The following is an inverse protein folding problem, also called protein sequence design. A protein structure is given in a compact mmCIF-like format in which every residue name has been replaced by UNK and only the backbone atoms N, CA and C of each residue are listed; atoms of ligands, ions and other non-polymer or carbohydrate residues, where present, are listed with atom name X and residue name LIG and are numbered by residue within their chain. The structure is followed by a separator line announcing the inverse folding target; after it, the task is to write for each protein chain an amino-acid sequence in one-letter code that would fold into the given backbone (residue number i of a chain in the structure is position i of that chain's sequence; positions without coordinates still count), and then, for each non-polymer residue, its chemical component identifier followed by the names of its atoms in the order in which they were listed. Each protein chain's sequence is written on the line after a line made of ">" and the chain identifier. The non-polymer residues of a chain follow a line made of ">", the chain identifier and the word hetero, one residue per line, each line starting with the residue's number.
data_IF_984255927924
#
_entry.id   IF_984255927924
#
_cell.length_a   1.000
_cell.length_b   1.000
_cell.length_c   1.000
_cell.angle_alpha   90.00
_cell.angle_beta   90.00
_cell.angle_gamma   90.00
#
_symmetry.space_group_name_H-M   'P 1'
#
loop_
_entity.id
_entity.type
_entity.pdbx_description
1 polymer ?
#
# COMPACT_ATOMS: atom_id res chain seq x y z
N UNK A 1 -47.36 1.09 12.37
CA UNK A 1 -46.98 -0.62 12.35
C UNK A 1 -46.35 -1.38 10.93
N UNK A 2 -46.74 -0.85 10.15
CA UNK A 2 -46.66 -1.09 8.74
C UNK A 2 -45.39 -1.06 7.81
N UNK A 3 -44.45 -0.09 8.40
CA UNK A 3 -43.26 0.26 8.28
C UNK A 3 -42.37 -0.86 9.11
N UNK A 4 -42.66 -1.02 9.91
CA UNK A 4 -41.56 -1.76 10.68
C UNK A 4 -41.82 -3.39 10.56
N UNK A 5 -42.73 -3.46 9.83
CA UNK A 5 -43.39 -5.03 9.66
C UNK A 5 -42.81 -5.40 8.08
N UNK A 6 -42.67 -3.83 6.79
CA UNK A 6 -42.17 -3.75 5.74
C UNK A 6 -40.56 -4.17 6.12
N UNK A 7 -39.75 -3.47 6.89
CA UNK A 7 -38.36 -3.42 7.75
C UNK A 7 -37.76 -5.19 7.90
N UNK A 8 -38.78 -5.83 8.97
CA UNK A 8 -38.33 -7.01 9.40
C UNK A 8 -38.74 -8.10 8.50
N UNK A 9 -39.12 -8.02 7.11
CA UNK A 9 -39.80 -9.00 5.90
C UNK A 9 -38.71 -9.30 5.09
N UNK A 10 -37.72 -7.51 4.66
CA UNK A 10 -36.46 -7.21 3.65
C UNK A 10 -35.73 -7.60 4.80
N UNK A 11 -35.50 -7.16 6.26
CA UNK A 11 -34.31 -8.57 6.55
C UNK A 11 -34.44 -9.77 6.50
N UNK A 12 -35.42 -10.05 6.80
CA UNK A 12 -35.96 -11.55 6.68
C UNK A 12 -35.40 -11.69 5.42
N UNK A 13 -36.01 -11.99 4.03
CA UNK A 13 -35.29 -11.41 2.61
C UNK A 13 -33.92 -11.89 2.61
N UNK A 14 -33.37 -10.93 3.32
CA UNK A 14 -31.69 -10.57 3.13
C UNK A 14 -31.44 -11.83 3.92
N UNK A 15 -31.25 -11.88 5.06
CA UNK A 15 -31.50 -13.06 5.62
C UNK A 15 -31.14 -14.58 4.85
N UNK A 16 -32.55 -15.07 4.63
CA UNK A 16 -32.74 -16.04 3.36
C UNK A 16 -31.38 -16.01 2.43
N UNK A 17 -31.62 -15.01 1.38
CA UNK A 17 -30.76 -14.88 0.10
C UNK A 17 -29.39 -15.11 0.81
N UNK A 18 -28.62 -14.56 2.01
CA UNK A 18 -27.23 -14.81 2.86
C UNK A 18 -27.51 -16.25 2.73
N UNK A 19 -28.29 -16.81 3.85
CA UNK A 19 -28.25 -17.80 3.53
C UNK A 19 -28.13 -19.03 2.78
N UNK A 20 -29.13 -18.70 1.64
CA UNK A 20 -28.92 -19.74 0.72
C UNK A 20 -27.98 -19.28 -0.33
N UNK A 21 -27.16 -17.79 -0.49
CA UNK A 21 -25.80 -17.78 -1.05
C UNK A 21 -25.03 -18.36 -0.11
N UNK A 22 -25.05 -18.50 1.13
CA UNK A 22 -23.76 -19.49 1.51
C UNK A 22 -23.91 -20.90 1.86
N UNK A 23 -25.08 -21.57 1.56
CA UNK A 23 -24.93 -22.95 1.24
C UNK A 23 -24.72 -23.05 -0.47
N UNK A 24 -24.93 -22.33 -1.05
CA UNK A 24 -24.67 -22.54 -2.61
C UNK A 24 -23.01 -22.61 -2.72
N UNK A 25 -22.06 -21.69 -2.35
CA UNK A 25 -20.73 -21.37 -1.95
C UNK A 25 -20.70 -22.68 -1.09
N UNK A 26 -20.95 -23.20 -0.45
CA UNK A 26 -20.09 -24.19 0.24
C UNK A 26 -20.62 -25.58 -0.72
N UNK A 27 -22.02 -25.67 -1.45
CA UNK A 27 -22.06 -26.74 -2.10
C UNK A 27 -21.33 -26.79 -3.86
N UNK A 28 -20.17 -25.83 -4.43
CA UNK A 28 -19.74 -25.57 -5.34
C UNK A 28 -18.42 -25.84 -5.12
N UNK A 29 -17.90 -26.84 -4.13
CA UNK A 29 -17.22 -27.80 -3.74
C UNK A 29 -16.86 -29.21 -4.22
N UNK A 30 -17.70 -29.34 -5.26
CA UNK A 30 -17.71 -30.63 -6.17
C UNK A 30 -16.30 -31.28 -6.99
N UNK A 31 -16.70 -32.33 -6.34
CA UNK A 31 -15.53 -33.62 -7.15
C UNK A 31 -13.95 -33.49 -6.89
N UNK A 32 -13.25 -34.37 -5.74
CA UNK A 32 -12.00 -34.64 -5.54
C UNK A 32 -11.66 -34.43 -4.17
N UNK A 33 -10.87 -35.31 -3.44
CA UNK A 33 -11.02 -35.59 -2.35
C UNK A 33 -9.77 -35.01 -1.30
N UNK A 34 -9.77 -33.11 -1.98
CA UNK A 34 -8.53 -32.25 -1.90
C UNK A 34 -8.92 -32.24 -0.40
N UNK A 35 -7.63 -32.17 0.55
CA UNK A 35 -7.99 -32.02 1.49
C UNK A 35 -7.48 -30.25 1.53
N UNK A 36 -8.61 -29.20 1.85
CA UNK A 36 -8.53 -28.21 2.06
C UNK A 36 -7.61 -27.07 3.55
N UNK A 37 -6.83 -25.96 3.00
CA UNK A 37 -6.35 -25.90 4.63
C UNK A 37 -7.98 -25.42 6.07
N UNK A 38 -7.11 -25.99 7.34
CA UNK A 38 -8.35 -26.02 8.21
C UNK A 38 -8.42 -24.67 8.19
N UNK A 39 -9.45 -24.36 8.71
CA UNK A 39 -10.54 -23.04 9.00
C UNK A 39 -11.56 -22.91 8.53
N UNK A 40 -12.23 -21.32 8.99
CA UNK A 40 -13.75 -21.22 8.92
C UNK A 40 -13.59 -19.67 7.70
N UNK A 41 -14.67 -19.94 6.88
CA UNK A 41 -15.02 -18.19 6.58
C UNK A 41 -15.61 -17.45 6.93
N UNK A 42 -16.16 -17.50 7.95
CA UNK A 42 -16.96 -16.51 8.86
C UNK A 42 -18.10 -16.47 7.92
N UNK A 43 -19.03 -15.30 8.53
CA UNK A 43 -20.11 -14.78 8.21
C UNK A 43 -20.17 -14.57 6.24
N UNK A 44 -21.11 -14.86 5.98
CA UNK A 44 -21.39 -14.62 4.42
C UNK A 44 -20.89 -13.01 4.73
N UNK A 45 -20.49 -12.71 3.13
CA UNK A 45 -19.80 -11.49 2.60
C UNK A 45 -18.88 -10.60 3.54
N UNK A 46 -18.89 -10.45 4.61
CA UNK A 46 -18.07 -10.16 5.62
C UNK A 46 -16.64 -11.02 5.97
N UNK A 47 -17.09 -11.89 6.17
CA UNK A 47 -16.10 -13.42 6.51
C UNK A 47 -15.73 -13.53 7.96
N UNK A 48 -14.63 -12.99 8.65
CA UNK A 48 -13.97 -12.73 9.46
C UNK A 48 -13.18 -11.55 9.51
N UNK A 49 -13.16 -10.66 8.75
CA UNK A 49 -12.72 -9.40 8.83
C UNK A 49 -13.17 -8.29 9.95
N UNK A 50 -14.06 -8.29 10.47
CA UNK A 50 -14.26 -7.80 11.73
C UNK A 50 -13.27 -8.12 12.45
N UNK A 51 -13.77 -9.49 12.78
CA UNK A 51 -13.12 -10.07 14.33
C UNK A 51 -11.49 -10.18 13.77
N UNK A 52 -10.73 -9.73 12.65
CA UNK A 52 -9.13 -9.29 12.31
C UNK A 52 -9.00 -8.18 12.61
N UNK A 53 -10.44 -6.99 12.27
CA UNK A 53 -9.72 -5.56 12.74
C UNK A 53 -9.93 -5.40 14.29
N UNK A 54 -10.98 -6.12 14.53
CA UNK A 54 -10.81 -6.14 16.43
C UNK A 54 -9.46 -6.78 16.81
N UNK A 55 -9.32 -7.69 16.81
CA UNK A 55 -8.32 -8.30 17.15
C UNK A 55 -6.65 -7.69 16.77
N UNK A 56 -6.54 -6.91 15.85
CA UNK A 56 -5.32 -7.02 14.83
C UNK A 56 -4.53 -8.24 14.61
N UNK A 57 -3.80 -8.04 13.87
CA UNK A 57 -3.45 -9.03 12.72
C UNK A 57 -2.63 -9.80 13.75
N UNK A 58 -1.38 -9.23 14.44
CA UNK A 58 -0.45 -10.44 15.14
C UNK A 58 -1.74 -11.37 15.89
N UNK A 59 -2.59 -11.44 16.60
CA UNK A 59 -3.18 -11.88 17.58
C UNK A 59 -4.41 -12.51 16.51
N UNK A 60 -5.01 -11.95 15.60
CA UNK A 60 -6.03 -12.85 14.69
C UNK A 60 -5.14 -13.59 14.76
N UNK A 61 -3.87 -13.91 13.69
CA UNK A 61 -3.46 -14.58 13.19
C UNK A 61 -2.42 -15.89 14.14
N UNK A 62 -1.84 -15.50 15.15
CA UNK A 62 -1.14 -16.51 15.93
C UNK A 62 -2.46 -17.21 16.52
N UNK A 63 -3.90 -16.68 16.95
CA UNK A 63 -4.94 -17.46 17.27
C UNK A 63 -5.42 -18.28 16.43
N UNK A 64 -5.18 -18.03 15.30
CA UNK A 64 -5.29 -18.97 14.01
C UNK A 64 -4.62 -20.07 14.30
N UNK A 65 -3.29 -19.75 13.88
CA UNK A 65 -1.38 -20.31 13.89
C UNK A 65 -2.20 -22.19 15.23
N UNK A 66 -2.77 -21.33 16.22
CA UNK A 66 -2.93 -22.33 17.37
C UNK A 66 -4.11 -23.28 17.00
N UNK A 67 -5.16 -22.63 16.48
CA UNK A 67 -6.78 -23.50 16.86
C UNK A 67 -6.77 -23.78 15.32
N UNK A 68 -6.07 -24.09 14.48
CA UNK A 68 -6.11 -24.23 13.15
C UNK A 68 -5.06 -25.03 12.57
N UNK A 69 -3.89 -24.57 12.54
CA UNK A 69 -2.25 -25.16 11.78
C UNK A 69 -1.56 -23.91 12.14
N UNK A 70 -0.54 -24.49 12.05
CA UNK A 70 0.92 -23.71 12.53
C UNK A 70 1.01 -23.31 11.13
N UNK A 71 1.00 -24.18 9.96
CA UNK A 71 1.77 -23.99 8.58
C UNK A 71 1.10 -23.42 7.84
N UNK A 72 -0.47 -23.42 7.59
CA UNK A 72 -1.73 -22.88 6.67
C UNK A 72 -2.84 -23.38 6.91
N UNK A 73 -3.64 -21.92 6.80
CA UNK A 73 -5.53 -22.04 7.41
C UNK A 73 -6.29 -21.02 6.46
N UNK A 74 -7.34 -21.05 6.30
CA UNK A 74 -7.95 -20.57 5.19
C UNK A 74 -9.01 -19.85 6.34
N UNK A 75 -8.97 -18.58 6.05
CA UNK A 75 -9.93 -17.42 5.85
C UNK A 75 -11.01 -17.06 5.35
N UNK A 76 -11.63 -15.68 5.32
CA UNK A 76 -12.36 -15.06 4.54
C UNK A 76 -12.03 -13.81 5.00
N UNK A 77 -11.34 -12.68 4.97
CA UNK A 77 -10.96 -11.23 4.96
C UNK A 77 -11.38 -10.95 3.84
N UNK A 78 -11.83 -9.33 3.61
CA UNK A 78 -12.04 -8.39 2.77
C UNK A 78 -13.29 -9.12 1.49
N UNK A 79 -14.05 -9.46 2.40
CA UNK A 79 -14.89 -10.18 1.04
C UNK A 79 -14.51 -11.79 0.21
N UNK A 80 -13.27 -11.94 0.54
CA UNK A 80 -12.57 -12.83 -0.22
C UNK A 80 -12.22 -13.95 0.38
N UNK A 81 -12.03 -15.29 -0.19
CA UNK A 81 -11.47 -16.60 0.52
C UNK A 81 -10.31 -16.35 0.48
N UNK A 82 -9.56 -16.91 1.61
CA UNK A 82 -7.81 -17.21 1.19
C UNK A 82 -7.41 -18.23 2.09
N UNK A 83 -6.53 -18.62 1.87
CA UNK A 83 -5.47 -18.97 2.68
C UNK A 83 -3.93 -18.40 3.43
N UNK A 84 -3.85 -18.23 4.65
CA UNK A 84 -2.72 -17.73 5.46
C UNK A 84 -1.64 -18.68 5.24
N UNK A 85 -0.44 -18.30 4.65
CA UNK A 85 0.76 -19.09 4.69
C UNK A 85 1.18 -18.59 6.32
N UNK A 86 1.56 -19.40 7.10
CA UNK A 86 2.66 -18.94 8.14
C UNK A 86 3.57 -19.35 8.65
N UNK A 87 4.53 -18.58 9.52
CA UNK A 87 5.77 -18.79 9.55
C UNK A 87 6.87 -18.60 8.28
N UNK A 88 8.19 -18.65 8.46
CA UNK A 88 9.47 -18.38 7.16
C UNK A 88 9.36 -19.39 6.50
N UNK A 89 9.00 -20.56 6.73
CA UNK A 89 8.79 -21.70 5.97
C UNK A 89 7.09 -21.40 4.54
N UNK A 90 6.28 -20.86 5.05
CA UNK A 90 4.77 -20.47 4.48
C UNK A 90 5.15 -19.58 3.55
N UNK A 91 6.03 -17.88 4.22
CA UNK A 91 6.28 -17.29 3.64
C UNK A 91 7.65 -17.33 1.82
N UNK A 92 8.42 -18.05 2.78
CA UNK A 92 9.33 -18.43 1.57
C UNK A 92 9.05 -19.17 0.20
N UNK A 93 7.73 -20.30 0.63
CA UNK A 93 7.43 -20.75 -0.57
C UNK A 93 6.73 -19.85 -1.51
N UNK A 94 5.84 -19.06 -0.32
CA UNK A 94 5.31 -17.88 -1.73
C UNK A 94 5.50 -17.07 -1.85
N UNK A 95 7.34 -16.21 -1.77
CA UNK A 95 7.65 -15.51 -2.51
C UNK A 95 8.34 -15.88 -3.40
N UNK A 96 8.84 -17.26 -3.07
CA UNK A 96 10.12 -17.77 -3.99
C UNK A 96 8.63 -18.66 -5.05
N UNK A 97 7.99 -18.85 -5.00
CA UNK A 97 6.71 -18.98 -6.19
C UNK A 97 5.73 -17.82 -6.63
N UNK A 98 6.81 -16.48 -6.71
CA UNK A 98 5.83 -14.96 -6.80
C UNK A 98 6.11 -15.61 -8.59
N UNK A 99 4.80 -14.74 -9.30
CA UNK A 99 4.47 -15.37 -10.48
C UNK A 99 4.64 -16.74 -11.77
N UNK A 100 4.75 -17.76 -10.49
CA UNK A 100 4.57 -19.08 -10.93
C UNK A 100 3.68 -19.40 -10.46
N UNK A 101 3.27 -19.46 -9.26
CA UNK A 101 2.20 -20.31 -8.77
C UNK A 101 0.99 -19.26 -8.17
N UNK A 102 1.43 -17.93 -7.96
CA UNK A 102 0.64 -16.81 -7.13
C UNK A 102 1.33 -15.71 -8.04
N UNK A 103 -0.05 -15.10 -7.98
CA UNK A 103 0.24 -13.41 -8.97
C UNK A 103 0.19 -12.73 -7.70
N UNK A 104 0.54 -11.18 -7.86
CA UNK A 104 -0.21 -10.02 -7.19
C UNK A 104 -1.59 -9.80 -7.60
N UNK A 105 -2.41 -9.68 -6.27
CA UNK A 105 -3.68 -9.69 -6.52
C UNK A 105 -3.74 -7.85 -5.16
N UNK A 106 -4.47 -6.77 -5.65
CA UNK A 106 -5.14 -5.75 -4.64
C UNK A 106 -6.89 -6.02 -4.42
N UNK A 107 -6.88 -5.67 -2.93
CA UNK A 107 -8.92 -5.84 -2.46
C UNK A 107 -9.13 -4.93 -3.33
N UNK A 108 -10.58 -5.16 -4.35
CA UNK A 108 -11.55 -4.48 -5.35
C UNK A 108 -11.41 -2.76 -4.71
N UNK A 109 -11.58 -2.61 -3.31
CA UNK A 109 -11.68 -1.18 -2.48
C UNK A 109 -10.48 -0.55 -3.08
N UNK A 110 -9.17 -1.13 -2.78
CA UNK A 110 -8.08 -0.76 -3.12
C UNK A 110 -7.80 -0.40 -5.12
N UNK A 111 -8.38 -1.02 -5.64
CA UNK A 111 -8.21 -1.12 -7.48
C UNK A 111 -9.15 0.55 -7.44
N UNK A 112 -9.90 0.39 -6.71
CA UNK A 112 -11.45 1.44 -7.22
C UNK A 112 -10.80 2.62 -7.11
N UNK A 113 -10.11 2.84 -5.68
CA UNK A 113 -9.43 4.06 -4.95
C UNK A 113 -8.77 4.47 -5.45
N UNK A 114 -7.53 3.85 -6.24
CA UNK A 114 -6.07 4.32 -6.65
C UNK A 114 -6.18 4.02 -7.77
N UNK A 115 -6.81 3.11 -8.66
CA UNK A 115 -6.47 3.03 -10.51
C UNK A 115 -7.62 3.30 -10.90
N UNK A 116 -7.08 4.03 -12.46
CA UNK A 116 -8.23 4.46 -13.04
C UNK A 116 -9.12 3.14 -13.45
N UNK A 117 -10.53 3.04 -13.43
CA UNK A 117 -11.42 2.19 -14.05
C UNK A 117 -10.87 1.53 -15.21
N UNK A 118 -10.55 1.92 -16.05
CA UNK A 118 -9.92 1.07 -17.48
C UNK A 118 -8.73 -0.27 -16.82
N UNK A 119 -7.81 0.19 -15.71
CA UNK A 119 -6.96 -0.53 -15.53
C UNK A 119 -7.52 -1.83 -13.81
N UNK A 120 -8.86 -1.24 -13.52
CA UNK A 120 -9.74 -2.50 -12.45
C UNK A 120 -9.48 -3.86 -12.95
N UNK A 121 -10.10 -3.82 -14.29
CA UNK A 121 -10.22 -5.25 -14.24
C UNK A 121 -9.22 -5.75 -15.49
N UNK A 122 -7.80 -5.41 -15.45
CA UNK A 122 -7.01 -5.73 -15.97
C UNK A 122 -6.14 -6.54 -15.05
N UNK A 123 -5.39 -7.44 -15.55
CA UNK A 123 -4.16 -7.97 -14.61
C UNK A 123 -3.07 -7.15 -13.90
N UNK A 124 -2.65 -7.39 -12.98
CA UNK A 124 -1.90 -6.03 -12.21
C UNK A 124 -0.36 -6.41 -12.86
N UNK A 125 -0.27 -6.96 -13.76
CA UNK A 125 0.57 -7.81 -14.76
C UNK A 125 1.38 -6.53 -15.34
N UNK A 126 0.77 -5.49 -15.68
CA UNK A 126 0.87 -4.60 -16.61
C UNK A 126 1.87 -3.52 -16.04
N UNK A 127 1.04 -3.16 -14.67
CA UNK A 127 1.21 -2.40 -14.33
C UNK A 127 2.73 -2.59 -13.12
N UNK A 128 2.70 -4.03 -13.33
CA UNK A 128 4.30 -4.82 -12.30
C UNK A 128 5.32 -4.77 -12.88
N UNK A 129 5.27 -4.68 -14.47
CA UNK A 129 6.39 -4.75 -15.39
C UNK A 129 7.04 -3.39 -15.31
N UNK A 130 6.16 -2.41 -15.61
CA UNK A 130 6.81 -0.85 -15.76
C UNK A 130 7.08 -0.63 -14.39
N UNK A 131 6.16 -1.00 -13.30
CA UNK A 131 6.78 -0.22 -11.82
C UNK A 131 8.34 -1.19 -11.79
N UNK A 132 8.73 -2.25 -12.27
CA UNK A 132 10.29 -2.80 -11.75
C UNK A 132 11.54 -1.84 -12.38
N UNK A 133 11.46 -1.11 -13.68
CA UNK A 133 12.39 -0.60 -13.76
C UNK A 133 12.81 0.57 -13.68
N UNK A 134 11.23 0.95 -13.41
CA UNK A 134 11.68 2.55 -12.58
C UNK A 134 11.68 2.63 -11.31
N UNK A 135 11.32 1.61 -10.69
CA UNK A 135 11.68 1.44 -9.21
C UNK A 135 13.36 1.06 -8.68
N UNK A 136 14.01 1.06 -9.52
CA UNK A 136 14.98 0.13 -9.83
C UNK A 136 16.05 1.62 -9.96
N UNK A 137 15.50 2.95 -10.61
CA UNK A 137 16.41 3.75 -11.18
C UNK A 137 16.18 5.05 -10.09
N UNK A 138 15.17 5.21 -9.22
CA UNK A 138 14.54 5.75 -8.05
C UNK A 138 15.25 5.61 -6.57
N UNK A 139 15.18 4.15 -6.74
CA UNK A 139 15.96 3.68 -5.28
C UNK A 139 17.64 3.32 -5.72
N UNK A 140 18.21 3.42 -6.43
CA UNK A 140 19.93 3.31 -6.74
C UNK A 140 20.17 4.27 -6.00
N UNK A 141 21.98 3.91 -5.79
CA UNK A 141 22.56 5.02 -4.39
C UNK A 141 23.09 6.52 -4.82
N UNK A 142 22.90 6.99 -6.24
CA UNK A 142 23.10 7.78 -6.98
C UNK A 142 21.99 8.93 -6.89
N UNK A 143 20.87 8.33 -6.33
CA UNK A 143 19.25 8.71 -6.50
C UNK A 143 18.97 8.89 -5.11
N UNK A 144 19.05 8.47 -4.21
CA UNK A 144 19.35 8.27 -2.79
C UNK A 144 20.33 9.27 -2.38
N UNK A 145 21.73 9.40 -2.76
CA UNK A 145 22.57 10.91 -2.81
C UNK A 145 21.64 12.01 -2.56
N UNK A 146 21.00 11.97 -3.64
CA UNK A 146 20.77 13.37 -4.31
C UNK A 146 19.85 13.37 -3.12
N UNK A 147 18.65 12.81 -2.49
CA UNK A 147 17.55 12.62 -1.63
C UNK A 147 18.28 13.00 -0.54
N UNK A 148 19.08 12.44 -0.16
CA UNK A 148 19.58 13.02 1.80
C UNK A 148 19.61 14.61 1.89
N UNK A 149 20.23 15.69 1.24
CA UNK A 149 20.12 17.18 1.35
C UNK A 149 18.50 17.79 1.40
N UNK A 150 17.75 17.05 0.56
CA UNK A 150 16.12 17.63 0.52
C UNK A 150 15.58 17.16 1.44
N UNK A 151 15.58 15.93 2.23
CA UNK A 151 15.25 15.24 3.30
C UNK A 151 15.45 16.21 4.12
N UNK A 152 16.63 16.44 4.78
CA UNK A 152 17.27 16.92 5.77
C UNK A 152 16.49 18.48 5.78
N UNK A 153 17.11 19.25 4.65
CA UNK A 153 16.45 20.60 4.67
C UNK A 153 14.87 20.45 4.74
N UNK A 154 14.19 20.00 4.30
CA UNK A 154 12.45 19.62 4.45
C UNK A 154 12.24 19.46 5.92
N UNK A 155 13.61 18.54 6.52
CA UNK A 155 13.04 17.73 8.17
C UNK A 155 13.02 19.03 9.13
N UNK A 156 14.64 20.34 8.95
CA UNK A 156 14.61 21.23 9.65
C UNK A 156 13.69 22.40 9.29
N UNK A 157 12.64 22.39 7.90
CA UNK A 157 11.79 23.48 7.83
C UNK A 157 10.43 23.02 8.40
N UNK A 158 10.39 21.48 8.65
CA UNK A 158 8.71 21.32 9.37
C UNK A 158 8.83 21.08 10.88
N UNK A 159 10.33 20.96 11.32
CA UNK A 159 10.78 20.96 13.04
C UNK A 159 10.31 22.47 13.09
N UNK A 160 10.93 23.16 12.41
CA UNK A 160 11.06 24.85 12.93
C UNK A 160 10.03 25.36 13.13
N UNK A 161 9.05 25.14 11.66
CA UNK A 161 7.72 25.27 11.67
C UNK A 161 6.27 25.42 12.40
N UNK A 162 6.46 23.28 12.06
CA UNK A 162 5.80 22.85 13.07
C UNK A 162 5.64 22.26 14.43
N UNK A 163 7.11 21.85 14.90
CA UNK A 163 7.27 21.45 16.22
C UNK A 163 7.49 22.42 17.08
N UNK A 164 8.59 23.19 16.98
CA UNK A 164 9.97 23.89 17.69
C UNK A 164 8.51 25.18 18.29
N UNK A 165 7.36 25.69 18.03
CA UNK A 165 6.78 26.72 18.27
C UNK A 165 5.47 26.08 19.38
N UNK A 166 6.10 24.61 19.64
CA UNK A 166 5.01 23.94 20.27
C UNK A 166 5.45 23.10 21.26
N UNK A 167 4.80 23.27 22.76
CA UNK A 167 5.69 22.31 23.81
C UNK A 167 4.95 21.07 23.92
N UNK A 168 3.79 20.64 23.38
CA UNK A 168 3.31 19.36 23.53
C UNK A 168 3.14 19.24 22.06
N UNK A 169 3.14 18.15 20.90
CA UNK A 169 2.83 17.63 20.01
C UNK A 169 1.89 16.08 19.53
N UNK A 170 1.81 16.01 18.75
CA UNK A 170 1.39 14.44 18.42
C UNK A 170 2.05 14.54 17.12
N UNK A 171 2.77 13.59 17.38
CA UNK A 171 3.84 13.22 16.02
C UNK A 171 3.30 13.00 14.86
N UNK A 172 2.54 11.69 14.98
CA UNK A 172 2.03 10.87 14.16
C UNK A 172 1.36 11.94 12.46
N UNK A 173 0.04 12.65 12.95
CA UNK A 173 -0.19 13.57 12.19
C UNK A 173 0.88 14.17 11.00
N UNK A 174 1.88 14.95 11.99
CA UNK A 174 2.82 16.01 11.53
C UNK A 174 3.97 15.13 10.50
N UNK A 175 4.29 13.68 11.11
CA UNK A 175 5.09 13.01 10.50
C UNK A 175 4.62 12.67 9.39
N UNK A 176 2.74 12.56 8.83
CA UNK A 176 2.33 12.13 7.68
C UNK A 176 2.30 13.14 7.36
N UNK A 177 2.39 14.39 7.53
CA UNK A 177 2.05 15.70 6.70
C UNK A 177 3.39 15.56 6.43
N UNK A 178 4.67 15.91 6.96
CA UNK A 178 6.00 15.78 6.36
C UNK A 178 6.38 14.92 5.45
N UNK A 179 6.16 13.27 5.95
CA UNK A 179 6.28 12.36 4.56
C UNK A 179 5.42 12.48 2.85
N UNK A 180 4.61 13.02 3.32
CA UNK A 180 3.20 13.75 1.97
C UNK A 180 4.11 14.68 1.17
N UNK A 181 4.41 15.43 1.54
CA UNK A 181 5.12 16.88 1.17
C UNK A 181 6.22 16.37 0.55
N UNK A 182 7.26 15.32 1.74
CA UNK A 182 8.05 15.51 1.05
C UNK A 182 8.22 14.06 -0.68
N UNK A 183 6.94 13.22 -0.14
CA UNK A 183 6.71 12.62 -1.74
C UNK A 183 6.45 13.67 -2.85
N UNK A 184 5.38 14.50 -2.70
CA UNK A 184 5.19 15.73 -3.86
C UNK A 184 6.72 15.84 -4.00
N UNK A 185 7.79 16.52 -2.86
CA UNK A 185 9.08 17.60 -3.58
C UNK A 185 9.66 16.34 -4.21
N UNK A 186 10.00 15.37 -3.67
CA UNK A 186 10.93 14.31 -4.87
C UNK A 186 10.37 13.40 -5.97
N UNK A 187 8.99 13.83 -5.77
CA UNK A 187 8.24 12.65 -7.17
C UNK A 187 7.53 13.56 -8.06
N UNK A 188 7.67 14.54 -7.29
CA UNK A 188 6.71 15.25 -8.14
C UNK A 188 7.54 17.15 -8.37
N UNK A 189 8.30 16.93 -7.97
CA UNK A 189 8.87 18.26 -7.77
C UNK A 189 7.99 19.58 -7.62
N UNK A 190 6.81 19.35 -6.41
CA UNK A 190 6.51 20.35 -6.21
C UNK A 190 6.32 20.73 -4.75
N UNK A 191 6.64 22.09 -4.62
CA UNK A 191 6.98 22.85 -3.58
C UNK A 191 5.73 23.89 -2.87
N UNK A 192 4.67 24.05 -3.63
CA UNK A 192 3.80 24.72 -3.31
C UNK A 192 2.66 24.37 -2.27
N UNK A 193 2.52 25.16 -1.24
CA UNK A 193 1.78 24.70 -0.27
C UNK A 193 0.15 24.40 -0.73
N UNK A 194 -0.23 25.20 -1.49
CA UNK A 194 -2.04 25.20 -2.12
C UNK A 194 -1.88 23.67 -3.01
N UNK A 195 -0.92 23.63 -3.95
CA UNK A 195 -0.33 22.45 -4.97
C UNK A 195 -0.65 21.21 -4.26
N UNK A 196 0.27 21.20 -2.77
CA UNK A 196 0.42 20.11 -1.89
C UNK A 196 -0.80 19.69 -1.58
N UNK A 197 -1.65 20.40 -0.98
CA UNK A 197 -2.92 20.65 -0.40
C UNK A 197 -4.10 20.07 -1.52
N UNK A 198 -4.25 20.65 -2.34
CA UNK A 198 -4.83 19.98 -3.63
C UNK A 198 -4.77 18.20 -4.02
N UNK A 199 -3.76 17.79 -3.67
CA UNK A 199 -3.37 16.74 -3.40
C UNK A 199 -3.59 15.76 -2.45
N UNK A 200 -3.27 16.19 -1.32
CA UNK A 200 -3.11 15.70 0.32
C UNK A 200 -4.82 15.37 0.88
N UNK A 201 -5.54 16.75 0.34
CA UNK A 201 -7.24 16.80 0.85
C UNK A 201 -8.41 15.54 0.38
N UNK A 202 -7.87 15.67 -0.62
CA UNK A 202 -8.53 14.15 -1.36
C UNK A 202 -7.85 13.05 -1.02
N UNK A 203 -6.46 12.97 -0.80
CA UNK A 203 -5.60 11.79 -0.33
C UNK A 203 -6.50 10.90 0.67
N UNK A 204 -6.10 12.12 1.86
CA UNK A 204 -6.51 11.96 3.09
C UNK A 204 -8.21 10.96 3.05
N UNK A 205 -8.89 11.36 2.12
CA UNK A 205 -10.00 10.57 2.03
C UNK A 205 -10.02 9.31 1.33
N UNK A 206 -8.80 8.54 0.47
CA UNK A 206 -8.54 7.75 -0.07
C UNK A 206 -7.83 6.61 0.95
N UNK A 207 -7.02 7.42 1.90
CA UNK A 207 -6.32 6.36 2.70
C UNK A 207 -7.43 5.91 3.61
N UNK A 208 -8.15 6.90 4.22
CA UNK A 208 -8.93 6.12 4.78
C UNK A 208 -10.04 5.38 5.05
N UNK A 209 -10.63 5.18 3.33
CA UNK A 209 -11.10 3.72 3.15
C UNK A 209 -10.74 2.71 2.41
N UNK A 210 -9.34 2.55 1.79
CA UNK A 210 -8.19 1.90 0.94
C UNK A 210 -8.81 0.48 1.46
N UNK A 211 -8.95 0.11 3.09
CA UNK A 211 -9.33 -1.38 2.99
C UNK A 211 -10.94 -1.32 4.03
N UNK A 212 -11.65 -0.59 3.04
CA UNK A 212 -13.31 -0.36 3.43
C UNK A 212 -13.75 -1.43 3.22
N UNK A 213 -15.04 -2.53 3.51
CA UNK A 213 -15.68 -3.58 3.34
C UNK A 213 -16.82 -2.19 2.26
N UNK A 214 -17.67 -2.75 1.05
CA UNK A 214 -18.42 -1.82 0.40
C UNK A 214 -19.38 -1.00 1.31
N UNK A 215 -19.00 -0.40 2.27
CA UNK A 215 -19.65 0.78 2.72
C UNK A 215 -19.64 2.43 2.62
N UNK A 216 -19.95 3.50 3.27
CA UNK A 216 -19.76 4.97 2.97
C UNK A 216 -18.45 5.25 2.92
N UNK A 217 -17.45 4.46 3.83
CA UNK A 217 -16.04 4.96 3.78
C UNK A 217 -15.56 4.73 2.39
N UNK A 218 -16.15 3.42 1.61
CA UNK A 218 -15.33 3.05 0.55
C UNK A 218 -15.94 3.89 -0.96
N UNK A 219 -17.19 4.41 -1.00
CA UNK A 219 -17.49 5.74 -1.61
C UNK A 219 -16.69 6.96 -1.45
N UNK A 220 -16.65 7.58 -0.29
CA UNK A 220 -15.51 7.99 -0.03
C UNK A 220 -14.24 8.42 -0.32
N UNK A 221 -13.51 6.67 -0.19
CA UNK A 221 -12.26 6.49 -0.86
C UNK A 221 -12.35 6.60 -2.73
N UNK A 222 -13.09 5.90 -3.07
CA UNK A 222 -13.31 6.42 -4.48
C UNK A 222 -13.42 7.38 -5.42
N UNK A 223 -14.35 8.56 -4.45
CA UNK A 223 -14.44 9.98 -4.98
C UNK A 223 -12.69 10.39 -4.97
N UNK A 224 -12.59 10.45 -3.65
CA UNK A 224 -11.10 10.78 -2.91
C UNK A 224 -10.14 10.20 -4.24
N UNK A 225 -10.18 9.37 -4.82
CA UNK A 225 -9.02 8.60 -5.99
C UNK A 225 -9.69 9.32 -7.18
N UNK A 226 -10.45 9.82 -7.46
CA UNK A 226 -10.85 9.97 -8.81
C UNK A 226 -10.23 11.57 -8.61
N UNK A 227 -10.15 12.66 -7.10
CA UNK A 227 -9.97 13.84 -7.67
C UNK A 227 -8.75 13.67 -7.53
N UNK A 228 -7.84 12.95 -6.66
CA UNK A 228 -6.45 12.22 -6.81
C UNK A 228 -5.82 12.85 -8.30
N UNK A 229 -6.39 11.36 -9.21
CA UNK A 229 -5.92 11.35 -10.26
C UNK A 229 -6.07 12.35 -11.10
N UNK A 230 -7.46 12.92 -11.10
CA UNK A 230 -7.76 14.63 -12.09
C UNK A 230 -6.87 15.52 -11.73
N UNK A 231 -6.35 15.58 -10.82
CA UNK A 231 -5.40 16.89 -10.03
C UNK A 231 -3.93 16.05 -10.41
N UNK A 232 -3.56 15.12 -10.45
CA UNK A 232 -2.17 14.55 -11.12
C UNK A 232 -2.45 14.59 -12.48
N UNK A 233 -3.35 14.51 -13.60
CA UNK A 233 -3.46 14.56 -14.62
C UNK A 233 -3.25 15.73 -15.29
N UNK A 234 -3.39 17.10 -14.38
CA UNK A 234 -3.23 18.28 -14.61
C UNK A 234 -1.88 18.50 -14.45
N UNK A 235 -1.38 17.85 -13.79
CA UNK A 235 0.36 17.99 -13.35
C UNK A 235 0.91 17.41 -14.30
N UNK A 236 0.88 16.57 -14.18
CA UNK A 236 1.43 15.55 -15.38
C UNK A 236 1.21 16.44 -16.88
N UNK A 237 -0.01 17.00 -17.56
CA UNK A 237 -0.07 17.16 -18.52
C UNK A 237 0.81 18.58 -18.29
N UNK A 238 1.05 19.59 -17.81
CA UNK A 238 2.03 20.90 -16.93
C UNK A 238 3.12 20.32 -17.83
N UNK A 239 3.69 19.41 -16.96
CA UNK A 239 4.74 19.36 -17.02
C UNK A 239 4.99 18.61 -17.97
N UNK A 240 4.72 17.89 -19.13
CA UNK A 240 4.81 17.18 -20.16
C UNK A 240 4.83 18.62 -21.44
N UNK A 241 3.89 19.42 -21.11
CA UNK A 241 4.42 20.93 -22.19
C UNK A 241 5.44 20.88 -21.89
N UNK A 242 5.98 21.59 -20.03
CA UNK A 242 7.14 22.44 -20.35
C UNK A 242 8.52 21.52 -20.46
N UNK A 243 8.56 20.02 -20.67
CA UNK A 243 9.18 19.15 -21.37
C UNK A 243 10.02 19.29 -22.70
N UNK A 244 8.43 19.70 -23.84
CA UNK A 244 8.32 20.23 -24.73
C UNK A 244 8.73 21.20 -25.28
N UNK A 245 8.50 22.09 -24.36
CA UNK A 245 8.92 23.76 -25.09
C UNK A 245 10.21 24.10 -24.39
N UNK A 246 11.10 23.10 -23.70
CA UNK A 246 11.88 23.08 -22.79
C UNK A 246 12.96 22.65 -22.84
N UNK A 247 13.67 21.98 -24.08
CA UNK A 247 14.29 21.00 -24.61
C UNK A 247 15.59 20.90 -23.67
N UNK A 248 16.29 21.66 -22.77
CA UNK A 248 17.73 22.24 -22.03
C UNK A 248 16.85 21.94 -20.23
N UNK A 249 15.83 21.60 -20.39
CA UNK A 249 15.23 21.11 -18.53
C UNK A 249 16.06 19.33 -18.44
N UNK A 250 16.51 20.03 -17.68
CA UNK A 250 17.27 18.24 -17.17
C UNK A 250 15.87 17.77 -16.36
N UNK A 251 15.89 16.73 -16.38
CA UNK A 251 14.81 15.70 -15.60
C UNK A 251 15.06 15.53 -14.19
N UNK A 252 15.21 15.99 -13.07
CA UNK A 252 16.10 15.43 -12.14
C UNK A 252 14.35 14.84 -11.06
N UNK A 253 13.63 15.38 -11.28
CA UNK A 253 12.35 14.60 -10.69
C UNK A 253 11.88 13.45 -11.14
N UNK A 254 11.43 12.82 -10.71
CA UNK A 254 10.91 11.76 -10.96
C UNK A 254 9.74 11.63 -11.82
N UNK A 255 9.01 12.52 -11.99
CA UNK A 255 7.95 12.50 -12.93
C UNK A 255 8.55 12.90 -14.31
N UNK A 256 8.92 13.48 -14.43
CA UNK A 256 9.82 14.44 -15.29
C UNK A 256 10.25 12.81 -16.27
N UNK A 257 11.38 12.33 -15.05
CA UNK A 257 12.13 11.15 -16.06
C UNK A 257 10.84 9.63 -16.46
N UNK A 258 9.91 9.47 -15.55
CA UNK A 258 8.50 8.70 -16.32
C UNK A 258 8.25 8.98 -17.43
N UNK A 259 7.87 10.72 -17.87
CA UNK A 259 7.75 11.29 -19.28
C UNK A 259 8.61 10.74 -20.15
N UNK A 260 9.61 11.22 -20.09
CA UNK A 260 10.84 10.42 -21.16
C UNK A 260 10.79 9.02 -20.86
N UNK A 261 10.70 8.25 -20.16
CA UNK A 261 10.73 6.74 -20.12
C UNK A 261 10.32 6.26 -21.09
N UNK A 262 10.90 5.22 -21.88
CA UNK A 262 10.53 4.54 -23.29
C UNK A 262 9.93 2.70 -22.07
N UNK A 263 9.13 2.35 -22.68
CA UNK A 263 8.77 1.12 -22.48
C UNK A 263 9.87 0.44 -23.31
N UNK A 264 10.56 -0.50 -22.73
CA UNK A 264 11.81 -1.14 -23.15
C UNK A 264 10.81 -2.68 -24.54
N UNK A 265 9.39 -3.12 -23.94
CA UNK A 265 9.04 -4.03 -24.58
C UNK A 265 8.23 -3.48 -25.69
N UNK A 266 7.72 -2.15 -26.06
CA UNK A 266 6.35 -1.73 -26.83
C UNK A 266 7.46 -0.45 -27.65
N UNK A 267 8.43 -0.02 -27.00
CA UNK A 267 9.22 1.21 -27.48
C UNK A 267 7.93 2.37 -27.55
N UNK A 268 7.45 2.44 -26.89
CA UNK A 268 6.19 3.36 -26.48
C UNK A 268 6.67 4.29 -25.34
N UNK A 269 6.08 5.56 -25.12
CA UNK A 269 6.24 6.13 -23.78
C UNK A 269 5.07 5.65 -23.17
N UNK A 270 5.29 6.05 -21.82
CA UNK A 270 3.81 6.00 -20.82
C UNK A 270 2.67 6.71 -21.05
N UNK A 271 1.73 6.10 -21.00
CA UNK A 271 0.22 7.05 -21.12
C UNK A 271 0.17 7.85 -19.85
N UNK A 272 -0.35 8.85 -19.43
CA UNK A 272 -0.44 10.06 -18.38
C UNK A 272 -1.14 9.11 -17.13
N UNK A 273 -2.18 8.33 -17.81
CA UNK A 273 -2.96 7.45 -16.54
C UNK A 273 -2.23 6.06 -16.03
N UNK A 274 -1.10 5.62 -16.65
CA UNK A 274 0.11 4.71 -16.38
C UNK A 274 1.14 5.54 -15.00
N UNK A 275 1.17 6.95 -15.54
CA UNK A 275 1.85 8.11 -14.98
C UNK A 275 1.39 8.12 -13.53
N UNK A 276 0.22 8.41 -14.11
CA UNK A 276 -0.47 8.84 -12.97
C UNK A 276 -0.66 7.47 -11.57
N UNK A 277 -0.70 6.05 -12.05
CA UNK A 277 -1.30 5.29 -11.38
C UNK A 277 0.15 5.16 -10.59
N UNK A 278 0.91 4.80 -11.32
CA UNK A 278 2.08 4.94 -10.38
C UNK A 278 2.87 5.84 -9.11
N UNK A 279 2.69 7.12 -9.55
CA UNK A 279 3.15 8.16 -8.81
C UNK A 279 1.31 7.79 -7.80
N UNK A 280 0.48 7.68 -7.82
CA UNK A 280 -0.60 7.62 -6.45
C UNK A 280 0.18 6.29 -5.64
N UNK A 281 0.70 5.40 -6.00
CA UNK A 281 1.49 3.88 -5.74
C UNK A 281 2.29 4.40 -4.98
N UNK A 282 3.49 5.55 -5.30
CA UNK A 282 4.57 5.65 -4.29
C UNK A 282 4.31 6.71 -2.97
N UNK A 283 2.88 7.82 -3.37
CA UNK A 283 2.37 8.34 -2.46
C UNK A 283 1.69 7.48 -1.88
N UNK A 284 0.91 6.77 -1.75
CA UNK A 284 0.31 5.26 -1.13
C UNK A 284 1.67 5.01 0.01
N UNK A 285 2.64 4.42 -0.45
CA UNK A 285 3.76 3.84 0.04
C UNK A 285 4.60 4.76 1.14
N UNK A 286 4.80 6.16 0.75
CA UNK A 286 5.82 6.74 1.39
C UNK A 286 4.51 7.26 2.52
N UNK A 287 3.27 7.56 2.65
CA UNK A 287 2.09 7.83 3.66
C UNK A 287 2.23 7.18 4.73
N UNK A 288 2.61 5.84 4.24
CA UNK A 288 2.87 4.65 5.29
C UNK A 288 3.63 4.23 6.52
N UNK A 289 4.59 4.99 6.01
CA UNK A 289 6.50 4.66 6.45
C UNK A 289 6.41 5.72 7.40
N UNK A 290 5.99 5.96 8.81
CA UNK A 290 5.94 7.11 9.74
C UNK A 290 7.16 6.27 11.04
N UNK A 291 8.54 6.31 10.77
CA UNK A 291 9.26 6.07 11.89
C UNK A 291 9.02 6.84 13.06
N UNK A 292 8.71 6.26 14.19
CA UNK A 292 8.98 7.05 15.98
C UNK A 292 10.46 7.39 15.73
N UNK A 293 10.43 8.98 16.39
CA UNK A 293 11.50 9.53 16.69
C UNK A 293 12.24 9.11 17.58
N UNK A 294 13.43 8.48 17.72
CA UNK A 294 14.52 7.97 18.63
C UNK A 294 15.47 9.30 18.57
N UNK A 295 15.63 9.86 19.47
CA UNK A 295 17.37 10.58 19.37
C UNK A 295 18.19 9.97 20.41
N UNK A 296 19.45 9.56 20.20
CA UNK A 296 20.23 8.94 20.42
C UNK A 296 21.49 9.70 20.77
N UNK A 297 22.41 9.06 21.17
CA UNK A 297 23.65 9.89 21.41
C UNK A 297 24.53 9.84 19.76
N UNK A 298 24.69 9.16 18.86
CA UNK A 298 25.01 9.03 17.19
C UNK A 298 24.14 10.20 16.81
N UNK A 299 22.94 10.65 16.81
CA UNK A 299 22.38 11.59 16.11
C UNK A 299 23.29 12.75 16.90
N UNK A 300 23.64 12.76 17.99
CA UNK A 300 24.51 14.36 18.58
C UNK A 300 25.93 14.19 18.10
N UNK A 301 26.34 12.95 18.01
CA UNK A 301 27.63 13.02 17.74
C UNK A 301 27.61 13.55 16.27
N UNK A 302 26.89 13.40 15.18
CA UNK A 302 26.45 13.73 13.88
C UNK A 302 26.66 15.38 13.87
N UNK A 303 25.81 15.58 14.67
CA UNK A 303 25.42 16.87 14.90
C UNK A 303 26.30 17.95 15.07
N UNK A 304 27.32 17.27 16.34
CA UNK A 304 28.12 18.26 16.07
C UNK A 304 29.50 18.41 15.41
N UNK A 305 29.79 16.88 14.51
CA UNK A 305 30.82 17.01 13.44
C UNK A 305 30.36 17.97 12.52
N UNK A 306 29.01 18.60 12.23
CA UNK A 306 28.64 19.59 11.22
C UNK A 306 28.72 21.06 11.41
N UNK A 307 29.06 21.69 10.33
CA UNK A 307 29.50 23.26 10.30
C UNK A 307 27.91 23.84 10.93
N UNK A 308 27.79 24.73 10.85
CA UNK A 308 26.20 25.90 10.66
C UNK A 308 25.87 25.72 9.36
N UNK A 309 25.05 24.84 9.58
CA UNK A 309 23.93 25.06 7.68
C UNK A 309 23.71 23.89 7.29
N UNK A 310 25.27 23.00 7.88
CA UNK A 310 25.43 21.94 6.66
C UNK A 310 24.67 20.58 7.07
N UNK A 311 24.31 20.71 5.64
CA UNK A 311 23.06 19.60 5.55
C UNK A 311 23.95 17.94 5.76
N UNK A 312 22.98 17.22 6.25
CA UNK A 312 23.73 15.54 5.59
C UNK A 312 24.13 15.66 5.07
N UNK A 313 25.08 13.99 4.06
CA UNK A 313 25.47 13.70 3.18
C UNK A 313 25.30 12.49 3.47
N UNK A 314 26.04 11.28 2.47
CA UNK A 314 25.51 9.97 2.30
C UNK A 314 26.84 9.07 3.66
N UNK A 315 27.51 10.14 3.79
CA UNK A 315 28.83 9.45 5.03
C UNK A 315 28.08 9.26 6.58
N UNK A 316 27.05 10.65 6.84
CA UNK A 316 26.23 10.65 7.81
C UNK A 316 25.05 9.49 7.71
N UNK A 317 24.54 9.69 6.84
CA UNK A 317 23.54 8.42 6.72
C UNK A 317 24.00 6.85 7.15
N UNK A 318 25.58 6.25 6.09
CA UNK A 318 26.60 5.14 6.70
C UNK A 318 26.82 5.06 8.37
N UNK A 319 26.70 6.54 8.55
CA UNK A 319 27.38 6.55 10.70
C UNK A 319 25.85 6.28 11.24
N UNK A 320 24.68 6.16 11.12
CA UNK A 320 23.59 6.18 11.72
C UNK A 320 22.98 4.57 11.78
N UNK A 321 24.04 4.06 12.47
CA UNK A 321 23.80 2.63 12.45
C UNK A 321 23.07 2.20 13.65
N UNK A 322 22.86 2.84 15.19
CA UNK A 322 21.89 2.58 15.83
C UNK A 322 20.44 3.36 15.53
N UNK A 323 20.48 3.94 14.44
CA UNK A 323 18.73 4.55 14.21
C UNK A 323 18.60 3.30 13.06
N UNK A 324 19.28 2.93 12.36
CA UNK A 324 18.96 1.57 11.63
C UNK A 324 18.40 0.07 12.05
N UNK A 325 19.22 -0.24 13.09
CA UNK A 325 18.94 -1.16 14.14
C UNK A 325 17.21 -0.68 14.77
N UNK A 326 16.99 0.50 15.38
CA UNK A 326 15.46 0.94 15.58
C UNK A 326 14.19 1.09 14.44
N UNK A 327 14.63 1.43 13.45
CA UNK A 327 14.34 1.20 11.94
C UNK A 327 13.36 0.07 11.62
N UNK A 328 14.82 -0.97 11.90
CA UNK A 328 14.75 -2.29 11.56
C UNK A 328 13.32 -2.95 12.42
N UNK A 329 13.57 -2.55 14.11
CA UNK A 329 12.72 -3.19 15.20
C UNK A 329 11.29 -2.69 14.72
N UNK A 330 11.29 -1.23 14.75
CA UNK A 330 9.80 -0.87 14.27
C UNK A 330 9.12 -1.84 13.23
N UNK A 331 9.71 -1.73 12.41
CA UNK A 331 9.45 -2.45 11.56
C UNK A 331 8.78 -3.96 11.57
N UNK A 332 9.96 -4.81 12.41
CA UNK A 332 9.76 -5.90 12.49
C UNK A 332 8.56 -6.48 13.94
N UNK A 333 8.25 -4.88 14.33
CA UNK A 333 7.10 -5.00 15.41
C UNK A 333 5.81 -4.84 14.70
N UNK A 334 5.82 -3.57 13.99
CA UNK A 334 4.75 -2.84 13.20
C UNK A 334 5.14 -2.84 11.94
N UNK A 335 5.09 -3.65 10.99
CA UNK A 335 5.13 -3.54 9.55
C UNK A 335 4.14 -2.36 9.41
N UNK A 336 4.40 -1.68 8.31
CA UNK A 336 3.28 -0.92 7.59
C UNK A 336 2.52 -1.75 6.53
N UNK A 337 2.66 -2.76 6.00
CA UNK A 337 1.80 -3.15 5.42
C UNK A 337 1.65 -4.53 6.07
N UNK A 338 0.57 -5.06 5.63
CA UNK A 338 0.16 -6.02 6.93
C UNK A 338 -0.40 -7.31 5.35
N UNK A 339 0.12 -8.38 5.33
CA UNK A 339 -0.36 -9.78 4.32
C UNK A 339 0.21 -9.22 2.92
N UNK A 340 0.83 -10.48 2.06
CA UNK A 340 0.85 -10.28 0.90
C UNK A 340 0.05 -10.42 -0.34
N UNK A 341 -0.78 -9.34 -0.43
CA UNK A 341 -2.09 -9.24 -1.44
C UNK A 341 -2.26 -10.28 -2.72
N UNK A 342 -1.98 -11.56 -2.70
CA UNK A 342 -1.64 -12.26 -4.08
C UNK A 342 -2.90 -13.66 -4.74
N UNK A 343 -2.93 -13.92 -5.17
CA UNK A 343 -3.80 -14.68 -6.11
C UNK A 343 -3.43 -16.17 -6.61
N UNK A 344 -3.56 -16.99 -6.19
CA UNK A 344 -3.49 -18.69 -6.85
C UNK A 344 -3.47 -18.37 -8.30
N UNK A 345 -2.61 -19.16 -9.27
CA UNK A 345 -2.46 -18.66 -10.40
C UNK A 345 -3.37 -20.34 -10.98
N UNK A 346 -3.18 -21.37 -10.69
CA UNK A 346 -3.00 -22.69 -10.23
C UNK A 346 -3.37 -23.29 -8.95
N UNK A 347 -4.22 -24.45 -9.33
CA UNK A 347 -3.93 -25.55 -7.99
C UNK A 347 -2.30 -25.94 -7.75
N UNK A 348 -2.24 -26.44 -6.04
CA UNK A 348 -0.87 -26.14 -5.90
C UNK A 348 -1.08 -27.05 -4.04
N UNK A 349 -0.34 -27.50 -3.57
CA UNK A 349 -0.34 -28.06 -3.10
C UNK A 349 1.02 -27.42 -1.65
N UNK A 350 0.38 -27.21 -0.20
CA UNK A 350 1.34 -26.90 0.66
C UNK A 350 1.05 -27.37 1.74
N UNK A 351 1.68 -28.20 2.75
CA UNK A 351 2.04 -28.48 3.58
C UNK A 351 0.61 -29.47 4.27
N UNK A 352 0.79 -30.67 2.62
CA UNK A 352 -0.57 -31.56 2.48
C UNK A 352 -1.71 -30.85 2.56
N UNK A 353 -1.86 -29.58 1.94
CA UNK A 353 -3.22 -29.18 1.79
C UNK A 353 -3.39 -28.57 0.28
N UNK A 354 -4.36 -28.86 -0.61
CA UNK A 354 -4.50 -28.24 -1.99
C UNK A 354 -5.17 -26.88 -1.78
N UNK A 355 -4.50 -26.13 -2.17
CA UNK A 355 -4.83 -24.48 -2.64
C UNK A 355 -5.42 -24.38 -3.97
N UNK A 356 -7.12 -24.23 -4.13
CA UNK A 356 -7.88 -24.22 -5.57
C UNK A 356 -6.95 -23.03 -5.60
N UNK A 357 -6.52 -22.82 -7.74
CA UNK A 357 -6.60 -21.57 -8.53
C UNK A 357 -7.89 -20.47 -7.75
N UNK A 358 -7.11 -19.44 -7.84
CA UNK A 358 -8.35 -18.19 -7.60
C UNK A 358 -8.42 -17.99 -6.35
N UNK A 359 -8.02 -18.71 -5.07
CA UNK A 359 -7.96 -18.26 -4.02
C UNK A 359 -7.14 -17.28 -3.68
N UNK A 360 -7.44 -16.47 -2.92
CA UNK A 360 -6.06 -15.36 -2.42
C UNK A 360 -5.43 -15.68 -1.23
N UNK A 361 -3.76 -15.79 -1.15
CA UNK A 361 -3.25 -15.88 -0.68
C UNK A 361 -2.66 -15.01 0.26
N UNK A 362 -1.77 -15.11 1.22
CA UNK A 362 -1.15 -14.35 2.43
C UNK A 362 -0.09 -15.05 2.65
N UNK A 363 0.89 -14.55 2.90
CA UNK A 363 1.87 -14.64 4.34
C UNK A 363 1.43 -14.13 5.92
N UNK A 364 1.99 -14.20 6.84
CA UNK A 364 1.50 -13.48 7.95
C UNK A 364 1.93 -11.95 8.15
#
# INVERSE_FOLDING_TARGET
>A
MDALLSCLLLLVILAASLFLVSRAKKHNTGSGSSKLPPGTTGWPLVGESMKFVMLGPEKYISGRMKDCSPDVFRTSLLGETMAVFCGPAGDKFLFSNDNKLATSWLPLSIKKALVFPDFVDNSVKDIAALKRNFMHEILKPDALRHYIPIMDSMARQHIEADWSPRKEIKVLPLSKKYTFDLACRLFLNIEDPEDIKRLSDPFSRVISGLFSVPVAAYSGAIKGGKMVRDELLSIIRRRAKQLSENKDMVATDLLSRMLLAVDQENDKLMNEMEISNNVIGLLVASYSCTASPYLSREQMEIAKAKGPGELLNWEDIEKMKYSWDVVREALRLTPPAQGSFREAKTDFTYAGFTIPKGWKVSGD
#
